data_IF_218745909113
#
_entry.id   IF_218745909113
#
_cell.length_a   1.000
_cell.length_b   1.000
_cell.length_c   1.000
_cell.angle_alpha   90.00
_cell.angle_beta   90.00
_cell.angle_gamma   90.00
#
_symmetry.space_group_name_H-M   'P 1'
#
loop_
_entity.id
_entity.type
_entity.pdbx_description
1 polymer ?
#
# COMPACT_ATOMS: atom_id res chain seq x y z
N UNK A 1 -9.49 -11.56 29.91
CA UNK A 1 -8.72 -10.79 29.65
C UNK A 1 -7.45 -11.14 29.99
N UNK A 2 -7.36 -11.69 31.40
CA UNK A 2 -6.26 -12.42 31.56
C UNK A 2 -5.56 -13.94 31.05
N UNK A 3 -6.46 -14.35 30.24
CA UNK A 3 -5.90 -15.46 29.41
C UNK A 3 -5.28 -15.15 27.80
N UNK A 4 -5.59 -13.51 27.57
CA UNK A 4 -4.83 -13.08 26.39
C UNK A 4 -3.80 -12.58 26.66
N UNK A 5 -3.36 -11.93 27.47
CA UNK A 5 -1.93 -11.41 28.29
C UNK A 5 -1.62 -12.83 28.62
N UNK A 6 -1.69 -13.77 29.26
CA UNK A 6 -0.68 -14.75 29.57
C UNK A 6 -0.20 -15.37 27.94
N UNK A 7 -1.67 -15.63 26.97
CA UNK A 7 -1.27 -15.92 25.79
C UNK A 7 0.07 -15.56 24.89
N UNK A 8 -0.28 -13.99 25.39
CA UNK A 8 0.75 -13.72 24.43
C UNK A 8 2.04 -13.32 25.24
N UNK A 9 2.24 -13.28 26.66
CA UNK A 9 3.39 -13.67 27.54
C UNK A 9 4.32 -15.00 26.90
N UNK A 10 3.55 -16.13 26.63
CA UNK A 10 4.12 -17.33 26.17
C UNK A 10 5.01 -17.11 25.09
N UNK A 11 4.44 -16.50 23.67
CA UNK A 11 4.33 -16.27 22.16
C UNK A 11 5.71 -15.88 22.20
N UNK A 12 6.43 -16.37 21.08
CA UNK A 12 7.47 -16.04 20.50
C UNK A 12 7.28 -14.91 19.68
N UNK A 13 8.37 -13.80 19.59
CA UNK A 13 7.74 -12.59 18.31
C UNK A 13 8.06 -12.92 16.87
N UNK A 14 8.57 -14.11 16.60
CA UNK A 14 8.67 -14.60 15.47
C UNK A 14 7.11 -15.77 15.64
N UNK A 15 6.74 -16.18 15.94
CA UNK A 15 5.36 -16.71 15.65
C UNK A 15 4.16 -15.79 15.56
N UNK A 16 4.46 -14.68 16.35
CA UNK A 16 3.54 -13.69 16.69
C UNK A 16 3.46 -12.80 15.21
N UNK A 17 4.79 -12.98 14.52
CA UNK A 17 4.67 -12.41 13.35
C UNK A 17 4.10 -12.60 12.30
N UNK A 18 4.44 -14.58 12.56
CA UNK A 18 3.61 -14.76 11.14
C UNK A 18 1.95 -15.44 11.69
N UNK A 19 1.62 -15.56 13.04
CA UNK A 19 0.54 -15.26 13.05
C UNK A 19 -0.23 -13.75 12.93
N UNK A 20 0.34 -12.78 12.50
CA UNK A 20 -0.16 -11.55 12.06
C UNK A 20 -0.05 -11.39 10.61
N UNK A 21 0.54 -12.47 10.00
CA UNK A 21 0.75 -12.22 8.75
C UNK A 21 -0.17 -12.86 7.92
N UNK A 22 -0.67 -13.73 9.08
CA UNK A 22 -2.23 -14.88 8.56
C UNK A 22 -2.96 -14.20 8.75
N UNK A 23 -3.73 -13.28 9.37
CA UNK A 23 -4.52 -12.34 9.98
C UNK A 23 -4.61 -11.19 9.23
N UNK A 24 -3.40 -10.87 8.41
CA UNK A 24 -3.64 -9.77 7.60
C UNK A 24 -4.03 -10.83 6.07
N UNK A 25 -3.72 -11.92 5.98
CA UNK A 25 -4.07 -12.83 4.31
C UNK A 25 -5.45 -12.51 5.00
N UNK A 26 -6.08 -13.19 5.49
CA UNK A 26 -7.77 -13.41 6.13
C UNK A 26 -8.69 -12.19 5.96
N UNK A 27 -7.86 -11.13 6.65
CA UNK A 27 -8.70 -9.75 6.89
C UNK A 27 -8.64 -9.16 4.98
N UNK A 28 -7.51 -9.44 4.36
CA UNK A 28 -7.00 -9.06 3.35
C UNK A 28 -8.79 -9.35 2.42
N UNK A 29 -8.87 -10.55 2.70
CA UNK A 29 -9.93 -11.53 1.44
C UNK A 29 -11.15 -10.84 2.29
N UNK A 30 -11.06 -11.41 3.23
CA UNK A 30 -12.64 -9.94 3.80
C UNK A 30 -12.68 -8.84 3.43
N UNK A 31 -11.94 -7.88 3.62
CA UNK A 31 -11.54 -6.58 2.82
C UNK A 31 -12.05 -6.65 1.51
N UNK A 32 -11.61 -7.27 0.60
CA UNK A 32 -11.57 -7.44 -0.93
C UNK A 32 -13.46 -8.13 -0.87
N UNK A 33 -14.01 -8.69 -0.34
CA UNK A 33 -15.61 -9.14 -0.51
C UNK A 33 -16.09 -7.93 0.15
N UNK A 34 -15.83 -7.11 1.29
CA UNK A 34 -16.25 -6.19 1.40
C UNK A 34 -16.55 -4.99 0.54
N UNK A 35 -15.31 -4.67 0.17
CA UNK A 35 -15.67 -3.35 -1.52
C UNK A 35 -15.66 -4.02 -2.74
N UNK A 36 -16.29 -5.25 -2.52
CA UNK A 36 -17.26 -5.64 -3.71
C UNK A 36 -18.63 -4.75 -3.58
N UNK A 37 -19.35 -5.32 -2.39
CA UNK A 37 -20.50 -4.08 -2.15
C UNK A 37 -20.25 -2.73 -1.22
N UNK A 38 -19.41 -2.64 -0.94
CA UNK A 38 -18.96 -1.44 -0.17
C UNK A 38 -17.98 -0.44 -0.42
N UNK A 39 -18.28 0.85 -0.98
CA UNK A 39 -17.09 1.76 -1.19
C UNK A 39 -16.75 2.59 0.36
N UNK A 40 -15.05 1.99 -0.16
CA UNK A 40 -14.39 3.13 1.09
C UNK A 40 -14.93 4.45 0.95
N UNK A 41 -15.25 5.39 1.98
CA UNK A 41 -15.83 6.48 1.51
C UNK A 41 -14.82 7.54 1.46
N UNK A 42 -13.76 7.25 0.88
CA UNK A 42 -12.55 8.73 0.74
C UNK A 42 -12.32 8.70 -0.45
N UNK A 43 -12.05 10.09 -0.87
CA UNK A 43 -11.75 10.64 -2.20
C UNK A 43 -13.20 11.13 -2.97
N UNK A 44 -13.00 9.99 -4.72
CA UNK A 44 -14.41 10.06 -4.72
C UNK A 44 -15.47 9.53 -4.42
N UNK A 45 -15.53 8.65 -3.55
CA UNK A 45 -16.92 8.19 -2.85
C UNK A 45 -17.14 9.00 -1.57
N UNK A 46 -16.52 9.93 -0.80
CA UNK A 46 -16.57 10.78 0.25
C UNK A 46 -17.89 11.50 -0.23
N UNK A 47 -18.55 11.33 0.75
CA UNK A 47 -20.31 11.93 0.63
C UNK A 47 -20.55 12.94 2.34
N UNK A 48 -22.18 13.58 2.03
CA UNK A 48 -21.34 14.20 3.34
C UNK A 48 -22.48 13.09 4.97
N UNK A 49 -23.04 12.41 4.28
CA UNK A 49 -22.83 10.98 5.34
C UNK A 49 -21.58 10.39 5.89
N UNK A 50 -20.35 10.58 4.99
CA UNK A 50 -19.06 9.49 5.28
C UNK A 50 -18.48 10.43 6.66
N UNK A 51 -19.13 11.74 7.03
CA UNK A 51 -18.70 12.32 8.17
C UNK A 51 -19.52 11.80 9.52
N UNK A 52 -20.75 11.26 9.58
CA UNK A 52 -22.23 10.68 9.84
C UNK A 52 -21.27 9.40 10.58
N UNK A 53 -20.90 8.54 9.58
CA UNK A 53 -20.67 7.03 9.47
C UNK A 53 -19.17 6.99 10.15
N UNK A 54 -17.99 7.95 10.17
CA UNK A 54 -16.52 7.33 10.02
C UNK A 54 -16.22 8.74 10.72
N UNK A 55 -16.66 9.58 11.45
CA UNK A 55 -16.18 10.38 12.30
C UNK A 55 -15.75 11.67 11.25
N UNK A 56 -15.38 12.90 12.02
CA UNK A 56 -15.28 14.42 11.35
C UNK A 56 -14.23 14.23 10.14
N UNK A 57 -14.26 14.78 9.59
CA UNK A 57 -13.54 15.33 7.95
C UNK A 57 -11.93 15.66 8.57
N UNK A 58 -10.78 15.31 7.92
CA UNK A 58 -9.74 15.62 8.59
C UNK A 58 -9.25 15.62 6.82
N UNK A 59 -8.16 16.84 6.63
CA UNK A 59 -7.83 17.64 5.23
C UNK A 59 -6.85 16.46 4.57
N UNK A 60 -6.61 16.02 3.55
CA UNK A 60 -6.54 15.46 2.98
C UNK A 60 -4.78 15.20 2.49
N UNK A 61 -4.36 16.14 2.79
CA UNK A 61 -2.94 15.98 2.97
C UNK A 61 -2.10 15.45 4.99
N UNK A 62 -3.06 15.85 5.29
CA UNK A 62 -2.79 15.57 6.98
C UNK A 62 -2.96 13.94 7.36
N UNK A 63 -4.44 13.64 6.58
CA UNK A 63 -4.52 12.31 6.96
C UNK A 63 -3.78 11.54 6.08
N UNK A 64 -3.24 11.73 5.16
CA UNK A 64 -2.51 10.73 4.50
C UNK A 64 -0.76 11.07 5.24
N UNK A 65 -0.53 12.18 5.37
CA UNK A 65 0.64 12.15 6.16
C UNK A 65 0.93 11.52 7.29
N UNK A 66 0.28 11.43 8.18
CA UNK A 66 -0.29 10.91 9.18
C UNK A 66 -0.52 9.05 9.17
N UNK A 67 -1.65 8.71 8.18
CA UNK A 67 -2.06 7.53 8.39
C UNK A 67 -0.41 6.62 7.90
N UNK A 68 0.20 7.65 6.81
CA UNK A 68 1.36 6.98 5.92
C UNK A 68 2.46 6.09 6.97
N UNK A 69 2.50 7.61 7.69
CA UNK A 69 3.62 7.65 8.80
C UNK A 69 4.48 7.04 9.45
N UNK A 70 3.33 6.03 10.11
CA UNK A 70 3.97 5.30 11.48
C UNK A 70 4.95 3.74 9.98
N UNK A 71 4.35 3.36 8.97
CA UNK A 71 5.17 2.52 8.15
C UNK A 71 6.81 2.85 7.77
N UNK A 72 7.08 4.38 8.01
CA UNK A 72 8.18 4.75 7.87
C UNK A 72 8.91 5.04 9.17
N UNK A 73 8.47 5.22 10.04
CA UNK A 73 8.63 5.53 11.52
C UNK A 73 9.08 3.81 12.48
N UNK A 74 7.87 3.72 12.07
CA UNK A 74 8.36 2.10 13.00
C UNK A 74 9.77 1.37 12.53
N UNK A 75 9.78 1.27 11.10
CA UNK A 75 10.95 0.13 10.59
C UNK A 75 12.10 1.32 11.19
N UNK A 76 12.12 2.43 11.35
CA UNK A 76 13.31 4.03 11.71
C UNK A 76 13.96 3.09 12.97
N UNK A 77 12.57 3.14 13.86
CA UNK A 77 12.89 2.83 15.27
C UNK A 77 13.45 1.65 15.55
N UNK A 78 12.76 0.43 14.43
CA UNK A 78 13.50 -0.54 14.94
C UNK A 78 14.66 -1.00 14.71
N UNK A 79 15.52 -0.42 13.81
CA UNK A 79 16.73 -0.46 13.71
C UNK A 79 17.79 -0.47 14.39
N UNK A 80 17.06 0.83 15.92
CA UNK A 80 18.06 0.63 17.11
C UNK A 80 18.09 -0.69 17.50
N UNK A 81 17.31 -1.44 17.38
CA UNK A 81 17.57 -2.73 18.07
C UNK A 81 17.58 -4.34 16.85
N UNK A 82 18.05 -3.51 15.64
CA UNK A 82 18.56 -4.94 14.67
C UNK A 82 19.92 -5.37 15.03
N UNK A 83 19.88 -6.49 14.64
CA UNK A 83 21.29 -7.22 14.75
C UNK A 83 22.41 -6.75 13.85
N UNK A 84 23.36 -6.75 14.51
CA UNK A 84 24.67 -5.83 14.18
C UNK A 84 24.94 -6.56 12.94
N UNK A 85 24.59 -8.17 12.28
CA UNK A 85 24.89 -8.59 10.88
C UNK A 85 24.02 -8.44 9.69
N UNK A 86 22.95 -7.00 10.05
CA UNK A 86 22.14 -6.80 9.21
C UNK A 86 22.71 -5.61 8.75
N UNK A 87 23.44 -4.77 8.74
CA UNK A 87 23.88 -3.17 8.51
C UNK A 87 24.79 -3.69 7.60
N UNK A 88 25.05 -2.44 6.59
CA UNK A 88 26.06 -2.67 5.40
C UNK A 88 25.21 -2.96 4.39
N UNK A 89 25.54 -3.30 3.23
CA UNK A 89 24.95 -3.74 1.98
C UNK A 89 24.46 -5.19 1.95
N UNK A 90 24.08 -5.60 3.00
CA UNK A 90 23.32 -6.86 3.21
C UNK A 90 21.75 -7.28 2.54
N UNK A 91 21.32 -8.27 1.97
CA UNK A 91 20.20 -8.88 1.48
C UNK A 91 18.77 -7.81 2.51
N UNK A 92 19.04 -8.29 3.64
CA UNK A 92 18.57 -7.42 4.49
C UNK A 92 17.96 -6.23 4.90
N UNK A 93 19.23 -5.36 4.70
CA UNK A 93 19.30 -3.93 4.56
C UNK A 93 18.72 -3.44 3.10
N UNK A 94 19.13 -4.13 2.19
CA UNK A 94 18.42 -4.10 0.49
C UNK A 94 16.97 -3.92 0.78
N UNK A 95 16.39 -5.16 1.17
CA UNK A 95 14.98 -5.07 1.27
C UNK A 95 14.67 -3.83 2.35
N UNK A 96 15.29 -3.81 3.27
CA UNK A 96 14.40 -2.74 4.02
C UNK A 96 14.29 -1.44 3.35
N UNK A 97 15.67 -1.15 3.06
CA UNK A 97 15.82 0.02 2.04
C UNK A 97 14.63 0.19 1.14
N UNK A 98 13.96 -0.88 0.18
CA UNK A 98 12.96 -0.85 -0.86
C UNK A 98 12.03 -0.26 0.00
N UNK A 99 11.41 -0.39 1.24
CA UNK A 99 10.46 -0.41 1.81
C UNK A 99 10.34 1.17 2.47
N UNK A 100 11.67 1.26 2.85
CA UNK A 100 11.54 2.78 3.49
C UNK A 100 11.44 3.70 2.06
N UNK A 101 12.28 3.36 0.97
CA UNK A 101 11.86 4.20 -0.27
C UNK A 101 10.69 4.36 -0.21
N UNK A 102 9.60 3.64 -0.49
CA UNK A 102 8.28 3.63 -1.12
C UNK A 102 8.07 4.91 -0.09
N UNK A 103 7.97 4.13 1.55
CA UNK A 103 7.23 5.13 2.54
C UNK A 103 7.60 6.21 2.48
N UNK A 104 9.44 7.04 2.11
CA UNK A 104 9.75 8.11 1.92
C UNK A 104 8.64 8.88 0.87
N UNK A 105 8.59 8.04 -0.42
CA UNK A 105 7.26 9.02 -1.10
C UNK A 105 6.41 9.39 -1.13
N UNK A 106 6.00 7.71 0.16
CA UNK A 106 4.35 7.69 -0.05
C UNK A 106 3.74 8.70 1.25
N UNK A 107 4.91 8.77 2.60
CA UNK A 107 4.64 8.86 3.56
C UNK A 107 4.98 10.51 3.60
N UNK A 108 6.38 10.84 3.31
CA UNK A 108 7.00 11.93 2.84
C UNK A 108 7.00 13.10 1.86
N UNK A 109 6.45 12.50 1.06
CA UNK A 109 6.88 13.72 -0.18
C UNK A 109 5.12 13.80 -0.72
N UNK A 110 4.20 12.50 -1.21
CA UNK A 110 3.17 12.32 -1.47
C UNK A 110 1.80 12.63 -0.98
N UNK A 111 1.99 13.14 0.14
CA UNK A 111 0.76 14.29 0.87
C UNK A 111 0.98 15.25 0.70
N UNK A 112 2.39 15.89 0.04
CA UNK A 112 2.36 17.70 -0.13
C UNK A 112 2.45 17.83 -1.03
N UNK A 113 2.12 16.83 -2.31
CA UNK A 113 2.43 17.00 -3.49
C UNK A 113 0.52 16.75 -3.93
N UNK A 114 -0.29 16.45 -3.17
CA UNK A 114 -1.72 16.45 -3.06
C UNK A 114 -2.21 17.84 -3.66
N UNK A 115 -3.24 17.78 -4.84
CA UNK A 115 -3.71 19.11 -5.36
C UNK A 115 -4.98 19.32 -5.12
N UNK A 116 -5.96 19.55 -4.12
CA UNK A 116 -7.28 19.47 -4.04
C UNK A 116 -7.44 18.10 -3.46
N UNK A 117 -8.62 17.90 -3.37
CA UNK A 117 -9.53 16.44 -3.05
C UNK A 117 -10.37 16.46 -2.10
N UNK A 118 -11.14 15.83 -2.12
CA UNK A 118 -12.35 15.74 -0.99
C UNK A 118 -11.72 14.94 0.42
N UNK A 119 -12.00 15.46 1.15
CA UNK A 119 -11.32 15.47 2.95
C UNK A 119 -11.41 13.74 3.24
N UNK A 120 -10.49 13.54 4.25
CA UNK A 120 -10.92 12.01 4.41
C UNK A 120 -11.34 11.38 5.78
N UNK A 121 -12.41 10.81 5.97
CA UNK A 121 -13.30 10.50 7.24
C UNK A 121 -11.94 10.16 8.26
N UNK A 122 -12.11 10.17 9.74
CA UNK A 122 -11.03 10.40 10.74
C UNK A 122 -10.65 8.38 10.98
N UNK A 123 -12.05 8.20 11.07
CA UNK A 123 -11.96 6.59 11.42
C UNK A 123 -10.97 5.68 10.20
N UNK A 124 -11.73 6.28 9.11
CA UNK A 124 -10.56 5.02 8.02
C UNK A 124 -9.30 6.07 7.70
N UNK A 125 -8.72 7.23 8.24
CA UNK A 125 -7.63 7.56 8.63
C UNK A 125 -6.46 6.59 9.48
N UNK A 126 -7.55 6.74 10.74
CA UNK A 126 -6.95 5.98 12.05
C UNK A 126 -6.76 4.00 11.43
N UNK A 127 -7.95 3.68 11.11
CA UNK A 127 -7.57 2.48 10.36
C UNK A 127 -6.25 2.10 9.36
N UNK A 128 -6.28 3.20 8.90
CA UNK A 128 -4.59 2.82 7.47
C UNK A 128 -3.55 3.32 8.73
N UNK A 129 -3.55 4.14 9.47
CA UNK A 129 -2.99 4.19 10.77
C UNK A 129 -2.14 2.68 11.07
N UNK A 130 -3.19 2.43 11.86
CA UNK A 130 -2.87 1.00 12.83
C UNK A 130 -2.40 0.02 12.14
N UNK A 131 -3.11 -0.04 10.20
CA UNK A 131 -2.41 -0.85 9.72
C UNK A 131 -0.98 -0.81 9.15
N UNK A 132 -0.53 0.43 9.01
CA UNK A 132 0.56 1.16 8.82
C UNK A 132 1.71 0.38 9.96
N UNK A 133 1.42 0.95 11.46
CA UNK A 133 1.92 0.70 12.10
C UNK A 133 2.52 -1.14 11.97
N UNK A 134 1.51 -2.01 12.33
CA UNK A 134 1.32 -3.53 12.09
C UNK A 134 2.40 -3.43 10.90
N UNK A 135 2.18 -3.49 9.98
CA UNK A 135 2.84 -3.91 8.87
C UNK A 135 4.50 -3.23 8.84
N UNK A 136 4.31 -1.89 9.29
CA UNK A 136 6.37 -1.42 9.44
C UNK A 136 6.76 -2.34 10.00
N UNK A 137 5.99 -2.37 11.56
CA UNK A 137 6.64 -3.38 12.60
C UNK A 137 7.28 -4.60 12.03
N UNK A 138 5.82 -5.42 11.12
CA UNK A 138 6.49 -6.89 10.65
C UNK A 138 7.28 -7.03 9.76
N UNK A 139 7.23 -6.32 8.58
CA UNK A 139 8.22 -6.06 7.82
C UNK A 139 9.59 -6.02 8.13
N UNK A 140 10.06 -4.60 8.87
CA UNK A 140 11.21 -4.36 9.66
C UNK A 140 11.20 -5.04 10.63
N UNK A 141 10.87 -5.53 11.50
CA UNK A 141 11.12 -6.86 12.64
C UNK A 141 11.55 -8.36 12.27
N UNK A 142 11.02 -8.16 10.95
CA UNK A 142 11.12 -9.76 10.44
C UNK A 142 12.60 -9.84 10.02
N UNK A 143 13.15 -8.33 9.08
CA UNK A 143 13.73 -8.38 8.17
C UNK A 143 15.08 -8.24 9.06
N UNK A 144 14.82 -7.16 10.05
CA UNK A 144 15.99 -6.95 11.23
C UNK A 144 16.49 -8.24 12.37
N UNK A 145 15.80 -9.06 12.48
CA UNK A 145 15.88 -9.78 13.68
C UNK A 145 15.90 -11.15 13.15
N UNK A 146 15.17 -11.77 12.08
CA UNK A 146 14.54 -13.25 12.12
C UNK A 146 14.93 -13.69 10.45
N UNK A 147 15.09 -12.99 9.69
CA UNK A 147 15.11 -13.31 8.51
C UNK A 147 16.68 -13.21 8.59
N UNK A 148 17.49 -14.51 7.45
CA UNK A 148 18.86 -14.60 7.01
C UNK A 148 19.04 -15.01 5.68
N UNK A 149 19.45 -14.11 4.94
CA UNK A 149 20.22 -14.23 3.52
C UNK A 149 21.77 -14.15 3.78
N UNK A 150 22.16 -15.26 3.06
CA UNK A 150 23.86 -15.10 2.65
C UNK A 150 24.00 -14.16 1.81
N UNK A 151 25.16 -13.35 1.59
CA UNK A 151 25.77 -12.48 0.77
C UNK A 151 25.36 -12.98 -0.92
N UNK A 152 25.33 -14.03 -1.49
CA UNK A 152 25.22 -14.84 -2.13
C UNK A 152 23.82 -14.74 -2.60
N UNK A 153 22.74 -14.06 -2.14
CA UNK A 153 21.25 -14.30 -2.25
C UNK A 153 21.31 -12.94 -3.16
N UNK A 154 21.98 -11.80 -3.12
CA UNK A 154 21.54 -10.77 -4.28
C UNK A 154 21.66 -11.35 -5.15
N UNK A 155 22.70 -12.10 -5.53
CA UNK A 155 22.36 -12.54 -7.25
C UNK A 155 21.56 -13.96 -7.23
N UNK A 156 20.69 -14.04 -6.58
CA UNK A 156 19.91 -15.17 -6.30
C UNK A 156 18.24 -14.49 -7.24
N UNK A 157 18.30 -15.54 -8.61
CA UNK A 157 17.06 -15.03 -9.65
C UNK A 157 15.72 -14.31 -8.95
N UNK A 158 14.73 -14.95 -8.04
CA UNK A 158 14.39 -14.42 -6.59
C UNK A 158 14.83 -12.83 -6.45
N UNK A 159 16.03 -12.85 -6.23
CA UNK A 159 15.86 -11.37 -5.82
C UNK A 159 16.41 -10.10 -6.86
N UNK A 160 16.90 -10.96 -8.01
CA UNK A 160 17.40 -10.03 -8.83
C UNK A 160 15.47 -9.68 -9.64
N UNK A 161 15.04 -10.24 -10.00
CA UNK A 161 13.11 -10.15 -10.84
C UNK A 161 12.67 -9.73 -9.63
N UNK A 162 12.95 -9.94 -8.16
CA UNK A 162 12.12 -8.83 -7.53
C UNK A 162 12.49 -7.23 -7.41
N UNK A 163 13.41 -7.52 -6.80
CA UNK A 163 14.24 -6.27 -7.24
C UNK A 163 13.93 -5.19 -8.69
N UNK A 164 13.58 -5.84 -10.16
CA UNK A 164 13.65 -5.18 -11.04
C UNK A 164 12.13 -4.91 -11.75
N UNK A 165 10.94 -6.11 -10.81
CA UNK A 165 9.50 -5.69 -10.52
C UNK A 165 8.98 -4.74 -9.80
N UNK A 166 9.63 -4.70 -8.26
CA UNK A 166 10.04 -3.51 -7.37
C UNK A 166 9.60 -2.53 -8.16
N UNK A 167 11.15 -2.04 -8.62
CA UNK A 167 11.03 -0.50 -9.39
C UNK A 167 10.19 -0.57 -10.30
N UNK A 168 9.88 -1.67 -10.74
CA UNK A 168 8.87 -1.34 -12.57
C UNK A 168 7.40 -0.68 -12.45
N UNK A 169 7.05 -1.43 -11.15
CA UNK A 169 6.41 -1.37 -9.60
C UNK A 169 6.07 0.98 -9.57
N UNK A 170 7.30 0.57 -8.61
CA UNK A 170 7.29 2.21 -8.48
C UNK A 170 7.26 3.12 -9.22
N UNK A 171 7.74 2.83 -9.92
CA UNK A 171 7.61 3.77 -11.27
C UNK A 171 6.56 4.02 -12.07
N UNK A 172 5.71 2.90 -12.43
CA UNK A 172 4.20 3.02 -12.73
C UNK A 172 3.17 3.57 -11.51
N UNK A 173 3.41 3.63 -10.38
CA UNK A 173 2.56 4.03 -9.07
C UNK A 173 3.09 5.35 -9.37
N UNK A 174 4.17 5.89 -8.61
CA UNK A 174 4.41 7.32 -9.11
C UNK A 174 3.88 8.05 -10.29
N UNK A 175 4.38 7.51 -11.20
CA UNK A 175 3.71 8.62 -12.73
C UNK A 175 2.47 8.53 -12.67
N UNK A 176 1.74 7.29 -12.52
CA UNK A 176 0.93 7.27 -12.68
C UNK A 176 -0.37 8.15 -11.80
N UNK A 177 0.27 8.23 -10.06
CA UNK A 177 0.16 9.42 -9.11
C UNK A 177 0.12 11.03 -9.51
N UNK A 178 1.41 11.23 -9.86
CA UNK A 178 1.57 12.64 -10.57
C UNK A 178 0.66 12.65 -11.83
N UNK A 179 0.12 12.23 -12.59
CA UNK A 179 -0.87 11.75 -14.32
C UNK A 179 -1.79 12.65 -13.22
N UNK A 180 -2.80 11.78 -12.45
CA UNK A 180 -3.65 12.44 -11.04
C UNK A 180 -3.62 13.38 -10.92
N UNK A 181 -2.51 13.39 -10.31
CA UNK A 181 -2.75 15.23 -9.65
C UNK A 181 -2.64 16.09 -10.23
N UNK A 182 -2.33 15.91 -11.63
CA UNK A 182 -1.86 17.23 -12.44
C UNK A 182 -2.44 17.19 -13.90
N UNK A 183 -4.45 16.33 -13.38
CA UNK A 183 -5.33 15.95 -14.33
C UNK A 183 -5.97 17.84 -14.57
N UNK A 184 -6.21 18.67 -13.01
CA UNK A 184 -6.75 19.81 -13.17
C UNK A 184 -5.65 21.00 -12.99
N UNK A 185 -5.68 21.94 -13.88
CA UNK A 185 -5.40 23.22 -13.41
C UNK A 185 -5.81 23.56 -12.08
N UNK A 186 -4.92 24.83 -11.44
CA UNK A 186 -5.38 25.20 -10.22
C UNK A 186 -6.69 26.07 -10.53
N UNK A 187 -7.46 25.99 -9.32
CA UNK A 187 -9.04 26.45 -9.73
C UNK A 187 -9.88 25.69 -10.41
N UNK A 188 -9.66 24.68 -11.18
CA UNK A 188 -10.49 23.69 -11.92
C UNK A 188 -11.54 22.36 -11.00
N UNK A 189 -12.84 22.40 -10.68
CA UNK A 189 -13.25 21.76 -10.08
C UNK A 189 -13.70 20.37 -11.12
N UNK A 190 -14.06 19.18 -10.47
CA UNK A 190 -14.67 18.22 -11.30
C UNK A 190 -13.73 16.87 -11.80
N UNK A 191 -14.30 15.88 -11.86
CA UNK A 191 -13.51 15.01 -12.60
C UNK A 191 -12.91 14.77 -14.01
N UNK A 192 -11.65 14.41 -14.50
CA UNK A 192 -11.45 14.20 -15.95
C UNK A 192 -10.65 13.06 -15.81
N UNK A 193 -10.91 12.42 -17.41
CA UNK A 193 -10.69 11.05 -18.09
C UNK A 193 -8.66 11.40 -17.78
N UNK A 194 -7.84 10.49 -17.04
CA UNK A 194 -6.43 9.90 -16.80
C UNK A 194 -6.50 9.61 -18.68
N UNK A 195 -5.22 10.44 -19.08
CA UNK A 195 -4.40 9.36 -20.51
C UNK A 195 -3.27 9.88 -20.09
N UNK A 196 -2.57 8.87 -20.92
CA UNK A 196 -1.37 9.02 -20.98
C UNK A 196 -0.48 7.52 -20.25
N UNK A 197 0.70 7.24 -20.14
CA UNK A 197 1.18 5.90 -19.64
C UNK A 197 0.43 4.77 -19.43
N UNK A 198 0.41 4.40 -18.17
CA UNK A 198 -0.35 3.19 -17.94
C UNK A 198 -2.03 3.16 -17.84
N UNK A 199 -2.48 4.23 -17.82
CA UNK A 199 -3.61 4.93 -18.13
C UNK A 199 -4.17 4.60 -19.30
N UNK A 200 -3.48 4.43 -20.31
CA UNK A 200 -3.66 3.88 -21.89
C UNK A 200 -4.04 2.36 -22.24
N UNK A 201 -4.09 1.29 -21.16
CA UNK A 201 -4.38 0.28 -20.69
C UNK A 201 -5.25 -0.03 -19.62
N UNK A 202 -5.34 0.74 -18.25
CA UNK A 202 -6.10 0.75 -16.61
C UNK A 202 -6.99 1.64 -16.54
N UNK A 203 -7.63 1.74 -15.51
CA UNK A 203 -8.59 2.82 -14.89
C UNK A 203 -7.34 2.95 -13.45
N UNK A 204 -7.28 2.03 -13.10
CA UNK A 204 -6.79 1.90 -11.84
C UNK A 204 -4.86 1.92 -12.06
N UNK A 205 -4.29 2.61 -12.87
CA UNK A 205 -2.79 2.39 -13.23
C UNK A 205 -1.88 2.54 -11.96
N UNK A 206 -2.33 3.21 -11.30
CA UNK A 206 -1.05 4.04 -9.78
C UNK A 206 -1.66 2.69 -9.05
N UNK A 207 -2.80 1.98 -8.91
CA UNK A 207 -3.24 0.54 -8.24
C UNK A 207 -2.71 -0.43 -8.53
N UNK A 208 -2.51 -0.51 -10.40
CA UNK A 208 -1.71 -1.77 -10.71
C UNK A 208 -0.13 -1.59 -10.99
N UNK A 209 0.36 -0.11 -10.38
CA UNK A 209 2.14 0.12 -10.14
C UNK A 209 2.40 -0.74 -8.44
N UNK A 210 1.08 0.29 -7.75
CA UNK A 210 1.24 -0.59 -5.96
C UNK A 210 1.32 -2.20 -6.23
N UNK A 211 0.46 -3.05 -6.61
CA UNK A 211 0.56 -4.23 -6.38
C UNK A 211 1.66 -4.82 -7.10
N UNK A 212 2.28 -4.71 -8.79
CA UNK A 212 3.04 -4.91 -9.20
C UNK A 212 4.99 -4.64 -8.41
N UNK A 213 4.68 -3.57 -7.66
CA UNK A 213 6.11 -3.54 -6.95
C UNK A 213 5.99 -4.05 -5.39
N UNK A 214 4.71 -4.34 -4.46
CA UNK A 214 4.69 -5.01 -3.64
C UNK A 214 5.10 -6.35 -3.98
N UNK A 215 3.88 -7.14 -5.14
CA UNK A 215 4.71 -8.43 -5.66
C UNK A 215 6.15 -8.82 -5.73
N UNK A 216 6.70 -7.70 -6.50
CA UNK A 216 7.96 -7.38 -6.46
C UNK A 216 8.99 -7.52 -5.20
N UNK A 217 8.46 -7.17 -4.05
CA UNK A 217 8.95 -7.03 -3.11
C UNK A 217 8.85 -8.53 -2.35
N UNK A 218 7.71 -8.77 -2.34
CA UNK A 218 7.70 -10.38 -1.94
C UNK A 218 8.34 -11.63 -2.45
N UNK A 219 8.57 -11.31 -3.56
CA UNK A 219 9.41 -12.56 -4.53
C UNK A 219 10.95 -12.06 -3.78
N UNK A 220 11.17 -10.69 -3.63
CA UNK A 220 12.56 -10.46 -3.40
C UNK A 220 13.29 -11.13 -2.31
N UNK A 221 11.85 -10.65 -0.80
CA UNK A 221 12.28 -11.12 0.50
C UNK A 221 11.66 -12.68 0.43
N UNK A 222 10.73 -13.44 0.12
CA UNK A 222 10.47 -14.57 0.23
C UNK A 222 10.24 -14.84 1.28
N UNK A 223 9.17 -14.11 1.91
CA UNK A 223 8.87 -14.57 3.40
C UNK A 223 7.33 -14.34 3.50
N UNK A 224 6.75 -14.80 4.58
CA UNK A 224 5.68 -15.51 4.73
C UNK A 224 4.91 -13.72 4.73
N UNK A 225 5.41 -12.30 5.64
CA UNK A 225 4.80 -10.77 6.32
C UNK A 225 5.40 -10.66 4.68
N UNK A 226 6.13 -10.66 3.93
CA UNK A 226 5.84 -9.56 2.67
C UNK A 226 5.04 -10.52 1.76
N UNK A 227 4.58 -11.88 1.69
CA UNK A 227 3.84 -12.34 1.04
C UNK A 227 2.20 -11.78 1.59
N UNK A 228 2.38 -11.93 2.76
CA UNK A 228 1.01 -11.00 3.47
C UNK A 228 0.72 -9.97 2.95
N UNK A 229 1.94 -8.98 3.38
CA UNK A 229 1.34 -7.39 2.89
C UNK A 229 1.17 -7.36 1.04
N UNK A 230 1.59 -8.02 0.23
CA UNK A 230 1.18 -8.29 -0.97
C UNK A 230 -0.11 -8.27 -1.20
N UNK A 231 -0.40 -9.77 -0.83
CA UNK A 231 -1.85 -9.87 -0.96
C UNK A 231 -3.13 -9.22 -0.54
N UNK A 232 -2.42 -8.39 0.86
CA UNK A 232 -3.45 -7.64 1.49
C UNK A 232 -3.92 -6.33 0.58
N UNK A 233 -2.11 -5.73 -0.06
CA UNK A 233 -2.30 -4.76 -0.72
C UNK A 233 -3.51 -5.31 -1.86
N UNK A 234 -3.00 -6.28 -2.75
CA UNK A 234 -3.85 -6.54 -4.12
C UNK A 234 -5.59 -6.60 -3.59
N UNK A 235 -5.80 -7.00 -2.80
CA UNK A 235 -7.02 -7.06 -2.22
C UNK A 235 -7.52 -6.46 -1.63
N UNK A 236 -7.25 -5.10 -1.11
CA UNK A 236 -7.15 -3.89 -0.81
C UNK A 236 -7.71 -2.48 -2.03
N UNK A 237 -6.34 -2.44 -2.84
CA UNK A 237 -6.71 -1.84 -4.23
C UNK A 237 -7.49 -2.22 -4.99
N UNK A 238 -7.20 -3.80 -5.13
CA UNK A 238 -7.62 -3.77 -6.69
C UNK A 238 -9.06 -3.99 -6.49
N UNK A 239 -10.45 -4.37 -5.90
CA UNK A 239 -11.68 -4.21 -5.82
C UNK A 239 -11.59 -2.52 -6.20
N UNK A 240 -10.70 -1.89 -5.67
CA UNK A 240 -10.66 -0.02 -5.47
C UNK A 240 -10.99 0.00 -7.03
N UNK A 241 -10.00 -0.50 -7.74
CA UNK A 241 -9.83 0.34 -9.06
C UNK A 241 -11.06 -0.08 -10.26
N UNK A 242 -11.51 -1.63 -9.65
CA UNK A 242 -12.50 -2.64 -10.53
C UNK A 242 -14.22 -1.27 -10.19
N UNK A 243 -14.51 -0.45 -8.59
CA UNK A 243 -15.47 0.64 -8.65
C UNK A 243 -15.04 1.62 -9.49
N UNK A 244 -13.80 2.51 -9.42
CA UNK A 244 -13.15 3.67 -10.19
C UNK A 244 -13.36 3.21 -11.62
N UNK A 245 -13.33 1.98 -12.33
CA UNK A 245 -13.33 1.60 -13.69
C UNK A 245 -15.20 1.68 -13.97
N UNK A 246 -15.98 1.11 -13.14
CA UNK A 246 -17.33 1.34 -13.33
C UNK A 246 -17.84 2.48 -13.16
N UNK A 247 -17.20 4.04 -12.38
CA UNK A 247 -17.81 4.87 -12.00
C UNK A 247 -17.37 5.97 -13.00
N UNK A 248 -15.91 5.10 -13.98
CA UNK A 248 -15.69 6.11 -15.04
C UNK A 248 -17.00 5.70 -15.93
N UNK A 249 -17.04 4.66 -16.43
CA UNK A 249 -18.19 4.39 -17.56
C UNK A 249 -19.26 4.71 -17.50
N UNK A 250 -19.74 4.85 -15.62
CA UNK A 250 -20.71 5.89 -15.81
C UNK A 250 -21.14 7.50 -15.62
N UNK A 251 -19.76 7.94 -15.67
CA UNK A 251 -19.51 9.03 -15.61
C UNK A 251 -19.46 10.05 -16.21
N UNK A 252 -18.66 9.70 -17.78
CA UNK A 252 -18.18 9.59 -19.06
C UNK A 252 -18.49 9.09 -20.14
N UNK A 253 -19.16 9.62 -21.04
CA UNK A 253 -19.88 9.00 -22.20
C UNK A 253 -18.56 9.10 -22.77
N UNK A 254 -17.19 9.22 -23.09
CA UNK A 254 -16.56 9.13 -23.57
C UNK A 254 -15.38 8.81 -23.11
N UNK A 255 -15.53 7.40 -22.11
CA UNK A 255 -14.65 6.87 -21.51
C UNK A 255 -14.56 5.68 -22.64
N UNK A 256 -12.97 5.39 -22.61
CA UNK A 256 -12.44 4.53 -23.65
C UNK A 256 -13.28 2.96 -23.44
N UNK A 257 -13.80 2.41 -24.10
CA UNK A 257 -14.30 1.20 -23.49
C UNK A 257 -13.46 -0.24 -23.98
N UNK A 258 -12.08 0.28 -24.57
CA UNK A 258 -11.37 -0.83 -24.41
C UNK A 258 -10.22 -0.65 -23.23
N UNK A 259 -10.52 -0.24 -22.38
CA UNK A 259 -9.88 0.32 -20.82
C UNK A 259 -10.15 -1.16 -19.79
N UNK A 260 -9.34 -1.23 -19.49
CA UNK A 260 -9.45 -2.40 -18.31
C UNK A 260 -9.68 -1.46 -17.03
N UNK A 261 -9.55 -2.03 -15.76
CA UNK A 261 -10.00 -1.72 -14.54
C UNK A 261 -8.39 -1.91 -13.65
N UNK A 262 -7.72 -2.65 -13.78
CA UNK A 262 -6.28 -3.55 -13.14
C UNK A 262 -5.32 -4.08 -14.20
N UNK A 263 -5.82 -5.37 -14.50
CA UNK A 263 -4.79 -6.26 -14.81
C UNK A 263 -5.17 -5.51 -16.75
N UNK A 264 -3.66 -5.14 -17.30
CA UNK A 264 -3.88 -4.89 -18.94
C UNK A 264 -4.71 -6.10 -19.74
N UNK A 265 -5.62 -5.86 -20.43
CA UNK A 265 -6.08 -6.67 -21.39
C UNK A 265 -6.96 -7.36 -20.82
N UNK A 266 -7.33 -8.21 -19.26
CA UNK A 266 -7.88 -9.48 -18.86
C UNK A 266 -8.84 -8.66 -17.72
N UNK A 267 -8.80 -7.48 -16.83
CA UNK A 267 -9.91 -7.01 -15.58
C UNK A 267 -9.45 -5.94 -15.73
#
# INVERSE_FOLDING_TARGET
MASLLDFAKGLEELQLIFILSKIMMVTGVIVAVCLIFLKAEYGRYFSSNSTRKYGFAVDARVAWFVQELPAFVVPCLLLLYARKDVFGLTPNMILLSLFLLHYTQRSLIYPWLIKGGKPTPMFLSFLAFMFCALNGYMQARYLTKYARYDMSYVSSPRFVCGLAIFFIGMAINIHSDHILRNLRRPGETGYKIPRGGMFTYVSGANFFGEIVEWAGFAIACWSLPSSAFFLFAAFNIGPRAIQHHRWYHTKFEDYPKSRKALIPFVL
#
